data_IF_241312734343
#
_entry.id   IF_241312734343
#
_cell.length_a   1.000
_cell.length_b   1.000
_cell.length_c   1.000
_cell.angle_alpha   90.00
_cell.angle_beta   90.00
_cell.angle_gamma   90.00
#
_symmetry.space_group_name_H-M   'P 1'
#
loop_
_entity.id
_entity.type
_entity.pdbx_description
1 polymer ?
#
# COMPACT_ATOMS: atom_id res chain seq x y z
N UNK A 1 -6.82 -19.68 0.23
CA UNK A 1 -4.77 -19.44 -0.07
C UNK A 1 -5.42 -18.50 -1.24
N UNK A 2 -4.05 -17.75 -1.19
CA UNK A 2 -3.96 -16.21 -2.06
C UNK A 2 -3.77 -17.42 -3.16
N UNK A 3 -4.34 -16.71 -4.84
CA UNK A 3 -3.75 -17.47 -6.19
C UNK A 3 -3.55 -16.16 -7.30
N UNK A 4 -3.07 -16.77 -8.13
CA UNK A 4 -2.79 -15.35 -9.16
C UNK A 4 -2.11 -14.42 -8.77
N UNK A 5 -2.65 -13.36 -8.99
CA UNK A 5 -2.78 -11.94 -8.88
C UNK A 5 -2.73 -11.83 -7.36
N UNK A 6 -3.06 -12.12 -6.79
CA UNK A 6 -3.72 -11.69 -5.40
C UNK A 6 -1.97 -12.52 -4.42
N UNK A 7 -1.58 -13.61 -5.05
CA UNK A 7 -0.63 -14.05 -4.08
C UNK A 7 0.53 -13.82 -4.93
N UNK A 8 1.07 -12.80 -6.32
CA UNK A 8 1.95 -12.05 -6.40
C UNK A 8 1.80 -10.29 -5.69
N UNK A 9 0.53 -10.06 -5.11
CA UNK A 9 0.33 -8.81 -4.23
C UNK A 9 1.08 -9.46 -3.07
N UNK A 10 0.56 -10.84 -2.30
CA UNK A 10 1.13 -10.87 -1.01
C UNK A 10 2.73 -10.84 -1.02
N UNK A 11 3.55 -11.61 -2.07
CA UNK A 11 4.79 -11.51 -2.45
C UNK A 11 5.01 -10.38 -2.45
N UNK A 12 4.68 -9.17 -3.01
CA UNK A 12 5.04 -7.95 -3.06
C UNK A 12 5.25 -7.35 -1.82
N UNK A 13 4.09 -7.13 -1.00
CA UNK A 13 4.03 -6.81 0.49
C UNK A 13 5.50 -7.91 1.68
N UNK A 14 5.27 -8.84 0.73
CA UNK A 14 6.94 -9.66 2.10
C UNK A 14 8.08 -9.62 1.41
N UNK A 15 8.09 -9.03 0.42
CA UNK A 15 9.20 -8.21 -0.10
C UNK A 15 9.94 -6.84 0.34
N UNK A 16 8.72 -6.30 0.29
CA UNK A 16 8.60 -4.90 1.10
C UNK A 16 9.27 -4.93 2.53
N UNK A 17 8.89 -5.59 3.33
CA UNK A 17 9.03 -5.99 4.73
C UNK A 17 10.50 -6.33 4.91
N UNK A 18 11.12 -7.46 3.96
CA UNK A 18 12.18 -8.08 3.63
C UNK A 18 13.18 -6.97 3.13
N UNK A 19 12.74 -5.94 2.49
CA UNK A 19 13.91 -4.98 2.42
C UNK A 19 14.10 -4.24 3.16
N UNK A 20 13.32 -4.00 3.61
CA UNK A 20 13.18 -2.87 5.18
C UNK A 20 13.76 -2.86 6.19
N UNK A 21 14.36 -4.56 6.15
CA UNK A 21 15.68 -4.85 7.15
C UNK A 21 16.67 -5.09 6.55
N UNK A 22 17.14 -4.76 5.54
CA UNK A 22 18.48 -5.26 4.45
C UNK A 22 19.43 -3.65 4.06
N UNK A 23 18.62 -2.72 4.57
CA UNK A 23 19.13 -1.29 3.76
C UNK A 23 19.28 -0.77 4.75
N UNK A 24 20.09 0.30 4.87
CA UNK A 24 20.28 1.35 5.79
C UNK A 24 20.71 2.66 4.95
N UNK A 25 19.62 3.42 4.61
CA UNK A 25 19.64 5.15 4.04
C UNK A 25 20.12 5.93 4.38
N UNK A 26 20.67 5.55 6.35
CA UNK A 26 20.69 7.09 6.98
C UNK A 26 19.35 7.63 7.14
N UNK A 27 18.21 7.25 7.44
CA UNK A 27 17.05 7.82 7.83
C UNK A 27 16.52 8.33 6.84
N UNK A 28 17.06 8.32 5.24
CA UNK A 28 16.30 9.10 4.40
C UNK A 28 14.90 7.79 3.65
N UNK A 29 13.80 8.08 4.60
CA UNK A 29 12.77 7.05 4.20
C UNK A 29 12.24 6.88 3.05
N UNK A 30 12.19 7.92 2.91
CA UNK A 30 11.22 8.48 1.12
C UNK A 30 12.16 8.16 0.06
N UNK A 31 13.43 7.46 -0.10
CA UNK A 31 14.33 7.24 -0.90
C UNK A 31 14.46 5.55 -0.42
N UNK A 32 14.32 5.05 1.06
CA UNK A 32 13.94 3.76 1.27
C UNK A 32 12.63 3.08 0.72
N UNK A 33 11.70 3.72 0.36
CA UNK A 33 10.15 3.30 0.54
C UNK A 33 10.42 3.39 -1.42
N UNK A 34 10.84 4.11 -1.85
CA UNK A 34 10.83 4.33 -3.76
C UNK A 34 12.21 3.28 -3.76
N UNK A 35 13.09 2.81 -3.33
CA UNK A 35 13.62 1.48 -3.84
C UNK A 35 13.04 -0.11 -3.16
N UNK A 36 12.44 0.20 -2.43
CA UNK A 36 11.82 -1.32 -1.82
C UNK A 36 10.55 -1.48 -2.67
N UNK A 37 10.13 -0.27 -3.00
CA UNK A 37 8.96 -0.36 -4.12
C UNK A 37 9.24 -0.89 -5.94
N UNK A 38 10.31 -0.42 -5.68
CA UNK A 38 11.06 -0.71 -7.45
C UNK A 38 11.56 -2.19 -7.53
N UNK A 39 11.97 -2.82 -6.29
CA UNK A 39 12.43 -3.66 -5.88
C UNK A 39 11.04 -4.77 -5.97
N UNK A 40 10.38 -4.40 -4.91
CA UNK A 40 9.27 -5.50 -4.90
C UNK A 40 8.24 -5.70 -6.37
N UNK A 41 8.70 -4.32 -7.31
CA UNK A 41 7.42 -4.39 -8.54
C UNK A 41 8.12 -5.81 -9.46
N UNK A 42 9.24 -6.20 -8.84
CA UNK A 42 9.67 -6.77 -10.13
C UNK A 42 9.08 -8.36 -10.34
N UNK A 43 8.45 -8.69 -8.90
CA UNK A 43 7.76 -9.87 -8.39
C UNK A 43 6.88 -9.71 -9.22
N UNK A 44 6.00 -8.73 -9.86
CA UNK A 44 4.97 -8.76 -10.06
C UNK A 44 4.75 -9.50 -11.42
N UNK A 45 4.38 -9.67 -12.44
CA UNK A 45 4.38 -10.53 -13.53
C UNK A 45 4.01 -8.94 -14.59
N UNK A 46 4.37 -9.03 -15.57
CA UNK A 46 4.12 -7.88 -16.83
C UNK A 46 3.10 -7.68 -17.33
N UNK A 47 2.02 -8.86 -17.67
CA UNK A 47 0.85 -9.16 -18.04
C UNK A 47 -0.38 -8.92 -16.76
N UNK A 48 0.20 -8.51 -15.92
CA UNK A 48 -0.76 -8.68 -14.91
C UNK A 48 -1.50 -7.49 -14.53
N UNK A 49 -2.79 -7.77 -13.70
CA UNK A 49 -3.05 -6.23 -13.34
C UNK A 49 -2.51 -5.15 -11.98
N UNK A 50 -2.07 -6.47 -11.28
CA UNK A 50 -0.75 -5.76 -10.33
C UNK A 50 -0.03 -5.15 -10.90
N UNK A 51 0.63 -5.31 -11.70
CA UNK A 51 1.75 -4.86 -12.54
C UNK A 51 1.50 -3.44 -12.90
N UNK A 52 0.44 -3.59 -13.75
CA UNK A 52 -0.14 -1.94 -14.08
C UNK A 52 -0.67 -1.51 -13.74
N UNK A 53 -1.45 -1.93 -12.19
CA UNK A 53 -2.23 -1.14 -11.39
C UNK A 53 -0.46 0.18 -10.77
N UNK A 54 0.67 -0.55 -10.12
CA UNK A 54 1.31 -0.43 -9.69
C UNK A 54 1.98 0.65 -10.87
N UNK A 55 1.99 0.58 -11.83
CA UNK A 55 2.86 1.08 -13.24
C UNK A 55 1.88 2.37 -13.24
N UNK A 56 0.72 2.47 -13.24
CA UNK A 56 -0.51 3.64 -13.36
C UNK A 56 -0.47 4.56 -12.42
N UNK A 57 -0.72 4.17 -11.17
CA UNK A 57 -0.03 4.92 -9.58
C UNK A 57 1.01 5.55 -9.73
N UNK A 58 2.12 4.95 -10.00
CA UNK A 58 3.71 5.53 -10.15
C UNK A 58 3.56 6.58 -10.97
N UNK A 59 3.37 6.33 -12.29
CA UNK A 59 3.12 7.69 -12.97
C UNK A 59 2.52 8.60 -12.98
N UNK A 60 0.91 9.08 -12.01
CA UNK A 60 0.32 9.59 -11.47
C UNK A 60 1.10 10.55 -10.75
N UNK A 61 1.73 9.49 -9.75
CA UNK A 61 2.77 10.26 -8.67
C UNK A 61 3.45 11.14 -9.21
N UNK A 62 4.42 10.63 -10.38
CA UNK A 62 5.26 11.19 -11.19
C UNK A 62 5.04 12.64 -12.30
N UNK A 63 3.61 12.44 -12.28
CA UNK A 63 3.61 13.73 -12.71
C UNK A 63 2.75 14.65 -11.84
N UNK A 64 3.00 14.39 -10.50
CA UNK A 64 2.62 14.99 -9.35
C UNK A 64 0.92 15.42 -9.49
N UNK A 65 0.22 14.66 -9.54
CA UNK A 65 -1.20 14.15 -9.69
C UNK A 65 -1.61 14.72 -8.30
N UNK A 66 -2.56 15.12 -7.71
CA UNK A 66 -3.03 14.80 -6.24
C UNK A 66 -3.52 13.62 -6.28
N UNK A 67 -3.39 13.05 -4.81
CA UNK A 67 -3.79 11.90 -4.68
C UNK A 67 -5.03 11.46 -4.62
N UNK A 68 -5.70 12.61 -4.78
CA UNK A 68 -7.52 12.10 -4.58
C UNK A 68 -7.96 11.93 -6.25
N UNK A 69 -7.25 12.33 -7.09
CA UNK A 69 -7.44 12.51 -8.63
C UNK A 69 -7.34 11.02 -8.77
N UNK A 70 -6.08 10.77 -8.39
CA UNK A 70 -5.38 9.19 -8.56
C UNK A 70 -6.26 8.12 -7.70
N UNK A 71 -6.91 8.13 -6.43
CA UNK A 71 -7.96 7.15 -6.16
C UNK A 71 -8.85 7.42 -7.27
N UNK A 72 -9.57 8.58 -7.50
CA UNK A 72 -10.80 8.31 -8.12
C UNK A 72 -10.36 8.12 -10.08
N UNK A 73 -9.26 8.20 -10.48
CA UNK A 73 -8.71 7.62 -11.74
C UNK A 73 -8.15 6.21 -11.29
N UNK A 74 -8.25 5.70 -10.34
CA UNK A 74 -8.18 4.19 -9.93
C UNK A 74 -9.64 3.99 -10.00
N UNK A 75 -10.53 4.19 -9.05
CA UNK A 75 -11.37 3.74 -8.71
C UNK A 75 -12.32 3.47 -10.28
N UNK A 76 -12.13 4.02 -11.22
CA UNK A 76 -12.95 4.30 -12.68
C UNK A 76 -12.34 3.21 -13.54
N UNK A 77 -10.81 3.48 -13.32
CA UNK A 77 -10.10 2.28 -14.49
C UNK A 77 -10.53 0.99 -13.81
N UNK A 78 -10.71 0.39 -12.42
CA UNK A 78 -10.49 -1.17 -12.04
C UNK A 78 -11.77 -1.17 -11.56
N UNK A 79 -12.86 -0.36 -10.83
CA UNK A 79 -13.95 -1.03 -10.28
C UNK A 79 -15.34 -0.50 -11.34
N UNK A 80 -15.00 0.56 -12.19
CA UNK A 80 -16.22 0.93 -13.18
C UNK A 80 -15.17 0.23 -14.62
N UNK A 81 -14.66 0.50 -15.00
CA UNK A 81 -13.82 0.13 -16.15
C UNK A 81 -13.50 -1.42 -17.04
N UNK A 82 -13.17 -1.42 -15.43
CA UNK A 82 -12.52 -3.40 -15.24
C UNK A 82 -11.64 -3.59 -16.57
N UNK A 83 -10.16 -2.80 -16.14
CA UNK A 83 -9.27 -2.83 -17.11
C UNK A 83 -8.25 -3.48 -16.49
N UNK A 84 -7.13 -4.12 -17.72
CA UNK A 84 -6.20 -4.70 -17.24
C UNK A 84 -6.60 -6.51 -16.86
N UNK A 85 -7.87 -6.41 -17.11
CA UNK A 85 -8.01 -7.94 -16.66
C UNK A 85 -8.87 -8.13 -14.85
N UNK A 86 -8.69 -7.38 -14.80
CA UNK A 86 -9.40 -6.99 -13.18
C UNK A 86 -11.12 -6.94 -13.08
N UNK A 87 -11.55 -8.08 -12.96
CA UNK A 87 -13.14 -8.20 -13.02
C UNK A 87 -13.53 -9.28 -11.38
N UNK A 88 -12.51 -8.76 -10.49
CA UNK A 88 -12.92 -8.92 -8.95
C UNK A 88 -13.82 -8.76 -8.36
N UNK A 89 -13.61 -7.56 -8.27
CA UNK A 89 -14.94 -6.71 -7.90
C UNK A 89 -16.34 -6.69 -7.99
N UNK A 90 -16.57 -7.62 -9.61
CA UNK A 90 -17.56 -8.07 -9.88
C UNK A 90 -18.62 -9.49 -8.72
N UNK A 91 -17.49 -10.18 -8.00
CA UNK A 91 -18.32 -11.06 -7.33
C UNK A 91 -18.25 -11.00 -6.01
N UNK A 92 -18.36 -9.70 -5.44
CA UNK A 92 -18.74 -9.19 -3.81
C UNK A 92 -19.93 -8.09 -4.26
N UNK A 93 -21.00 -8.22 -3.86
CA UNK A 93 -22.46 -7.33 -4.20
C UNK A 93 -22.81 -6.41 -3.02
N UNK A 94 -21.62 -6.48 -1.75
CA UNK A 94 -22.47 -5.30 -0.44
C UNK A 94 -21.74 -4.00 -1.07
N UNK A 95 -20.59 -4.37 -1.12
CA UNK A 95 -19.55 -2.93 -1.83
C UNK A 95 -19.26 -3.28 -2.92
N UNK A 96 -19.06 -3.60 -3.90
CA UNK A 96 -18.92 -3.39 -5.15
C UNK A 96 -17.57 -3.92 -5.25
N UNK A 97 -16.87 -4.99 -4.46
CA UNK A 97 -15.54 -5.66 -4.51
C UNK A 97 -14.72 -4.65 -3.57
N UNK A 98 -14.97 -3.52 -2.55
CA UNK A 98 -14.25 -3.12 -1.99
C UNK A 98 -13.23 -4.04 -0.93
N UNK A 99 -13.62 -5.01 -0.71
CA UNK A 99 -12.68 -6.12 0.11
C UNK A 99 -11.45 -6.70 -0.89
N UNK A 100 -11.69 -6.73 -2.32
CA UNK A 100 -10.90 -7.36 -3.15
C UNK A 100 -9.58 -6.58 -2.99
N UNK A 101 -8.76 -7.92 -3.37
CA UNK A 101 -6.98 -7.47 -2.91
C UNK A 101 -6.95 -6.63 -3.84
N UNK A 102 -6.76 -6.29 -5.19
CA UNK A 102 -6.40 -6.02 -6.26
C UNK A 102 -6.80 -4.42 -5.64
N UNK A 103 -8.14 -3.71 -5.38
CA UNK A 103 -7.99 -2.50 -5.55
C UNK A 103 -7.69 -2.02 -4.28
N UNK A 104 -7.78 -2.59 -3.12
CA UNK A 104 -6.60 -1.89 -1.64
C UNK A 104 -5.52 -2.52 -1.92
N UNK A 105 -4.68 -3.17 -2.79
CA UNK A 105 -3.50 -2.70 -3.47
C UNK A 105 -2.93 -1.45 -3.95
N UNK A 106 -4.51 -1.24 -4.96
CA UNK A 106 -3.90 0.11 -5.53
C UNK A 106 -4.21 1.90 -4.68
N UNK A 107 -4.74 1.36 -3.21
CA UNK A 107 -4.91 1.92 -2.05
C UNK A 107 -3.62 1.97 -1.34
N UNK A 108 -3.07 0.74 -1.05
CA UNK A 108 -1.29 0.90 -0.22
C UNK A 108 -0.58 1.42 -1.60
N UNK A 109 -0.55 1.58 -2.90
CA UNK A 109 0.33 1.82 -3.80
C UNK A 109 0.38 3.51 -3.60
N UNK A 110 -0.81 4.46 -3.73
CA UNK A 110 -1.23 5.37 -3.22
C UNK A 110 -0.22 5.88 -2.44
N UNK A 111 -0.90 5.08 -1.25
CA UNK A 111 -0.46 5.78 0.20
C UNK A 111 0.70 5.51 0.55
N UNK A 112 1.53 4.67 0.04
CA UNK A 112 3.15 4.26 -0.38
C UNK A 112 3.32 5.70 -0.68
N UNK A 113 3.55 5.67 -2.39
CA UNK A 113 3.80 6.95 -2.92
C UNK A 113 3.88 7.86 -2.92
N UNK A 114 2.66 8.53 -2.08
CA UNK A 114 2.10 10.02 -1.55
C UNK A 114 2.57 10.23 0.02
N UNK A 115 2.73 9.11 0.54
CA UNK A 115 2.86 9.25 1.92
C UNK A 115 4.82 9.50 1.71
N UNK A 116 5.33 8.86 1.28
CA UNK A 116 6.65 8.67 0.69
C UNK A 116 7.58 8.60 2.17
N UNK A 117 7.34 7.87 2.33
CA UNK A 117 7.91 7.30 4.11
C UNK A 117 7.57 8.06 5.50
N UNK A 118 6.93 8.83 5.48
CA UNK A 118 6.54 9.83 6.29
C UNK A 118 5.23 9.34 6.61
N UNK A 119 5.06 9.05 8.11
CA UNK A 119 4.26 7.85 8.97
C UNK A 119 3.01 8.41 8.94
N UNK A 120 2.98 9.49 9.84
CA UNK A 120 1.19 10.18 10.20
C UNK A 120 0.57 10.21 8.17
N UNK A 121 1.04 11.10 6.81
CA UNK A 121 1.35 11.04 5.99
C UNK A 121 0.43 9.71 5.33
N UNK A 122 1.11 8.61 5.05
CA UNK A 122 1.23 7.33 4.62
C UNK A 122 -0.06 7.14 5.14
N UNK A 123 -0.41 6.81 6.57
CA UNK A 123 -1.07 6.10 7.37
C UNK A 123 -2.97 6.97 6.88
N UNK A 124 -2.41 8.41 6.90
CA UNK A 124 -3.78 9.35 6.63
C UNK A 124 -4.40 9.09 5.56
N UNK A 125 -3.63 9.03 4.35
CA UNK A 125 -4.09 9.29 2.93
C UNK A 125 -4.55 7.28 2.43
N UNK A 126 -3.65 6.34 3.66
CA UNK A 126 -3.94 4.87 3.18
C UNK A 126 -5.84 4.89 4.11
N UNK A 127 -5.93 5.91 4.86
CA UNK A 127 -7.54 5.66 5.53
C UNK A 127 -8.33 6.41 4.90
N UNK A 128 -7.74 7.67 4.12
CA UNK A 128 -9.02 8.40 3.37
C UNK A 128 -9.20 7.71 2.05
N UNK A 129 -8.15 6.72 1.35
CA UNK A 129 -8.49 6.27 0.19
C UNK A 129 -9.60 5.11 -0.15
N UNK A 130 -10.77 5.20 1.08
CA UNK A 130 -11.79 4.14 1.37
C UNK A 130 -11.19 3.03 0.84
N UNK A 131 -12.71 1.76 0.69
CA UNK A 131 -12.48 0.86 0.16
C UNK A 131 -12.00 -0.29 1.65
N UNK A 132 -11.47 -1.08 1.72
CA UNK A 132 -11.13 -1.67 3.23
C UNK A 132 -10.02 -1.06 3.74
N UNK A 133 -10.33 -0.07 3.93
CA UNK A 133 -8.67 0.88 4.32
C UNK A 133 -7.69 0.91 5.30
N UNK A 134 -8.84 -0.01 6.28
CA UNK A 134 -7.77 -0.12 7.74
C UNK A 134 -6.64 -1.22 7.06
N UNK A 135 -6.74 -2.23 5.77
CA UNK A 135 -6.06 -3.11 4.97
C UNK A 135 -4.80 -2.47 4.90
N UNK A 136 -5.03 -1.00 3.91
CA UNK A 136 -3.49 -0.55 3.67
C UNK A 136 -2.73 0.32 5.15
N UNK A 137 -4.10 0.72 5.57
CA UNK A 137 -3.21 1.58 6.96
C UNK A 137 -2.43 0.45 7.79
N UNK A 138 -3.15 -0.59 8.11
CA UNK A 138 -2.27 -1.44 8.53
C UNK A 138 -0.68 -2.31 8.48
N UNK A 139 -0.79 -2.65 6.83
CA UNK A 139 0.21 -2.54 6.47
C UNK A 139 1.32 -1.58 6.35
N UNK A 140 0.95 -0.86 6.04
CA UNK A 140 2.08 0.14 6.17
C UNK A 140 2.36 1.14 7.58
N UNK A 141 1.47 0.68 8.60
CA UNK A 141 1.99 1.37 9.87
C UNK A 141 2.83 0.00 10.53
N UNK A 142 2.74 -1.33 9.60
CA UNK A 142 3.23 -2.36 10.84
C UNK A 142 4.69 -2.08 10.16
N UNK A 143 4.81 -1.77 8.20
CA UNK A 143 6.33 -1.50 7.60
C UNK A 143 7.12 -0.43 8.60
N UNK A 144 6.13 0.82 8.63
CA UNK A 144 7.23 1.87 8.49
C UNK A 144 7.25 1.94 10.19
N UNK A 145 6.32 1.32 11.30
CA UNK A 145 6.52 1.24 12.24
C UNK A 145 7.85 0.43 12.73
N UNK A 146 8.32 -0.62 11.99
CA UNK A 146 9.33 -1.58 11.94
C UNK A 146 10.80 -0.54 11.65
N UNK A 147 10.30 0.10 10.56
CA UNK A 147 11.31 0.71 9.97
C UNK A 147 11.65 2.20 10.89
N UNK A 148 10.94 3.15 11.65
CA UNK A 148 10.86 4.23 12.56
C UNK A 148 11.59 3.14 13.91
N UNK A 149 10.76 2.01 14.40
CA UNK A 149 11.15 1.56 16.05
C UNK A 149 10.34 2.41 16.79
N UNK A 150 9.97 1.82 17.83
CA UNK A 150 9.13 2.08 19.52
C UNK A 150 9.39 3.69 19.64
N UNK A 151 10.45 3.82 19.78
CA UNK A 151 11.13 4.99 20.40
C UNK A 151 10.54 6.27 19.59
N UNK A 152 10.33 6.30 18.50
CA UNK A 152 10.39 7.37 17.33
C UNK A 152 8.79 7.29 16.90
N UNK A 153 8.22 6.42 17.13
CA UNK A 153 6.85 6.07 17.16
C UNK A 153 6.08 6.60 18.53
N UNK A 154 6.67 6.57 19.74
CA UNK A 154 6.04 7.27 20.43
C UNK A 154 6.33 8.40 21.06
N UNK A 155 7.50 9.43 20.24
CA UNK A 155 8.01 10.62 19.88
C UNK A 155 6.86 10.85 18.69
N UNK A 156 6.62 10.70 18.29
CA UNK A 156 6.01 10.99 16.42
C UNK A 156 4.52 11.35 17.12
N UNK A 157 4.20 10.22 17.95
CA UNK A 157 2.19 10.14 18.73
C UNK A 157 2.60 10.67 19.86
N UNK A 158 3.19 11.21 21.03
CA UNK A 158 3.19 11.96 22.13
C UNK A 158 2.27 11.01 22.75
N UNK A 159 2.68 9.61 22.50
CA UNK A 159 1.62 8.48 23.78
C UNK A 159 2.50 6.96 24.07
N UNK A 160 2.11 7.00 25.18
CA UNK A 160 2.77 5.77 25.47
C UNK A 160 2.60 4.40 25.32
N UNK A 161 3.44 3.46 25.12
CA UNK A 161 3.08 1.91 24.31
C UNK A 161 3.46 1.34 25.48
N UNK A 162 2.03 0.13 25.54
CA UNK A 162 1.78 -0.75 26.80
C UNK A 162 3.10 -1.84 26.27
N UNK A 163 3.32 -2.46 26.77
CA UNK A 163 4.03 -3.71 26.88
C UNK A 163 2.85 -4.92 27.27
N UNK A 164 1.85 -4.77 27.61
CA UNK A 164 0.85 -5.32 28.22
C UNK A 164 0.19 -6.06 26.75
N UNK A 165 -0.03 -6.73 26.56
CA UNK A 165 -1.62 -7.54 25.74
C UNK A 165 -2.66 -7.50 26.88
N UNK A 166 -3.77 -7.12 25.95
CA UNK A 166 -5.07 -7.86 26.41
C UNK A 166 -5.69 -8.70 25.55
N UNK A 167 -5.58 -10.22 26.27
CA UNK A 167 -6.10 -11.20 25.78
C UNK A 167 -7.54 -11.79 26.27
N UNK A 168 -8.83 -11.40 25.87
CA UNK A 168 -9.94 -11.81 25.96
C UNK A 168 -10.58 -13.42 25.03
#
# INVERSE_FOLDING_TARGET
>A
VARKDSACISKFYVIMHSLAYLENFNHNYQNKIMWMAENSRKILPEDSYASKMYDFVKRKYQKNIPWEEVRDSLNQRYQVDYMDGYDVSKRDTDCGGCFAAGINFGASLISLFYGAGDYKETIRIATLCGWDSDNPASTWGGLLGFMYGKKKIVELFEVEMSNLYNIH
#
